data_IF_237653424282
#
_entry.id   IF_237653424282
#
_cell.length_a   1.000
_cell.length_b   1.000
_cell.length_c   1.000
_cell.angle_alpha   90.00
_cell.angle_beta   90.00
_cell.angle_gamma   90.00
#
_symmetry.space_group_name_H-M   'P 1'
#
loop_
_entity.id
_entity.type
_entity.pdbx_description
1 polymer ?
#
# COMPACT_ATOMS: atom_id res chain seq x y z
N UNK A 1 -52.97 0.42 -51.98
CA UNK A 1 -53.55 0.20 -50.68
C UNK A 1 -52.54 -0.21 -49.54
N UNK A 2 -51.69 0.78 -49.06
CA UNK A 2 -51.08 -0.33 -47.78
C UNK A 2 -52.08 -0.09 -46.65
N UNK A 3 -52.31 -0.63 -46.08
CA UNK A 3 -52.68 -0.96 -44.44
C UNK A 3 -51.72 -0.86 -43.77
N UNK A 4 -51.71 0.46 -43.03
CA UNK A 4 -50.70 0.56 -42.15
C UNK A 4 -51.25 0.01 -40.62
N UNK A 5 -50.40 -1.13 -40.51
CA UNK A 5 -50.50 -2.13 -39.24
C UNK A 5 -50.70 -1.28 -37.66
N UNK A 6 -51.11 -0.30 -37.01
CA UNK A 6 -50.77 0.17 -35.51
C UNK A 6 -50.54 -0.57 -34.80
N UNK A 7 -49.49 -0.97 -34.09
CA UNK A 7 -49.05 -1.88 -33.20
C UNK A 7 -49.70 -1.20 -32.14
N UNK A 8 -50.95 -1.30 -31.22
CA UNK A 8 -50.60 -0.13 -30.18
C UNK A 8 -50.54 -1.57 -28.75
N UNK A 9 -49.09 -1.07 -28.46
CA UNK A 9 -48.96 -1.80 -26.53
C UNK A 9 -49.73 -1.49 -25.82
N UNK A 10 -50.37 -2.55 -25.21
CA UNK A 10 -50.98 -1.58 -23.89
C UNK A 10 -50.10 -2.11 -22.79
N UNK A 11 -49.07 -1.31 -22.69
CA UNK A 11 -48.63 -1.44 -21.23
C UNK A 11 -49.81 -1.96 -19.66
N UNK A 12 -49.82 -2.65 -19.26
CA UNK A 12 -51.00 -2.87 -17.98
C UNK A 12 -49.61 -2.41 -16.74
N UNK A 13 -50.62 -1.30 -16.01
CA UNK A 13 -49.85 -0.78 -15.36
C UNK A 13 -48.98 -0.97 -13.90
N UNK A 14 -49.65 -2.18 -13.32
CA UNK A 14 -48.72 -3.49 -13.18
C UNK A 14 -47.07 -3.43 -13.33
N UNK A 15 -46.99 -3.57 -15.01
CA UNK A 15 -45.66 -3.72 -15.25
C UNK A 15 -45.01 -2.65 -15.67
N UNK A 16 -45.39 -0.97 -15.28
CA UNK A 16 -44.93 0.15 -15.42
C UNK A 16 -44.42 0.29 -14.07
N UNK A 17 -44.86 0.30 -13.01
CA UNK A 17 -44.52 -0.25 -11.79
C UNK A 17 -43.33 -0.79 -11.64
N UNK A 18 -43.04 -1.76 -12.12
CA UNK A 18 -42.11 -3.09 -11.98
C UNK A 18 -40.88 -2.22 -12.46
N UNK A 19 -41.02 -1.80 -14.03
CA UNK A 19 -40.01 -1.11 -15.04
C UNK A 19 -39.04 -0.46 -14.30
N UNK A 20 -39.96 0.77 -13.56
CA UNK A 20 -39.61 1.73 -12.71
C UNK A 20 -38.69 1.56 -11.42
N UNK A 21 -39.32 0.64 -10.89
CA UNK A 21 -38.45 -0.25 -9.44
C UNK A 21 -36.89 -0.43 -10.27
N UNK A 22 -37.23 -1.41 -11.12
CA UNK A 22 -36.07 -1.73 -11.89
C UNK A 22 -34.68 -0.68 -12.35
N UNK A 23 -35.23 0.04 -13.22
CA UNK A 23 -34.61 1.85 -13.37
C UNK A 23 -34.16 2.91 -12.03
N UNK A 24 -34.95 2.61 -11.00
CA UNK A 24 -34.37 3.19 -9.53
C UNK A 24 -33.68 1.97 -9.24
N UNK A 25 -32.98 0.69 -9.34
CA UNK A 25 -32.38 -0.06 -8.56
C UNK A 25 -31.01 0.33 -9.83
N UNK A 26 -31.30 -0.18 -11.06
CA UNK A 26 -30.01 -0.02 -11.89
C UNK A 26 -28.93 1.60 -11.63
N UNK A 27 -30.06 2.44 -11.32
CA UNK A 27 -29.82 3.85 -11.40
C UNK A 27 -28.76 4.25 -9.75
N UNK A 28 -29.38 3.41 -8.60
CA UNK A 28 -28.80 3.12 -7.75
C UNK A 28 -27.40 2.78 -7.42
N UNK A 29 -27.17 1.49 -8.18
CA UNK A 29 -26.03 0.99 -8.33
C UNK A 29 -25.18 1.66 -9.42
N UNK A 30 -25.60 1.79 -10.38
CA UNK A 30 -24.57 3.03 -10.91
C UNK A 30 -24.35 4.14 -10.07
N UNK A 31 -25.02 5.18 -8.94
CA UNK A 31 -24.40 6.17 -8.38
C UNK A 31 -23.44 5.17 -7.15
N UNK A 32 -23.70 4.44 -6.73
CA UNK A 32 -22.69 3.29 -5.83
C UNK A 32 -21.26 3.24 -6.18
N UNK A 33 -21.51 2.74 -7.93
CA UNK A 33 -20.35 2.50 -8.40
C UNK A 33 -19.46 4.36 -8.95
N UNK A 34 -20.37 4.80 -8.77
CA UNK A 34 -19.60 6.33 -9.02
C UNK A 34 -18.76 6.89 -7.76
N UNK A 35 -19.74 6.53 -6.90
CA UNK A 35 -19.43 7.06 -5.47
C UNK A 35 -18.23 6.13 -4.39
N UNK A 36 -18.49 5.19 -5.02
CA UNK A 36 -17.57 4.32 -4.61
C UNK A 36 -16.01 4.77 -5.48
N UNK A 37 -14.97 5.47 -4.30
CA UNK A 37 -13.61 6.30 -4.85
C UNK A 37 -12.63 5.09 -5.80
N UNK A 38 -12.46 5.61 -6.84
CA UNK A 38 -11.69 4.35 -7.73
C UNK A 38 -10.51 4.27 -6.90
N UNK A 39 -10.07 3.37 -5.81
CA UNK A 39 -8.79 3.38 -5.73
C UNK A 39 -8.17 3.34 -6.87
N UNK A 40 -7.47 4.72 -7.26
CA UNK A 40 -6.54 4.84 -8.32
C UNK A 40 -5.50 3.63 -7.85
N UNK A 41 -5.56 2.49 -8.48
CA UNK A 41 -4.12 1.77 -8.82
C UNK A 41 -2.90 2.94 -8.94
N UNK A 42 -2.36 3.51 -7.89
CA UNK A 42 -0.89 4.08 -8.33
C UNK A 42 -0.04 3.13 -8.92
N UNK A 43 -0.59 3.18 -10.51
CA UNK A 43 0.35 2.43 -11.40
C UNK A 43 1.88 3.12 -10.78
N UNK A 44 2.96 2.46 -10.41
CA UNK A 44 3.96 2.58 -10.06
C UNK A 44 4.56 2.85 -10.96
N UNK A 45 4.77 4.36 -11.18
CA UNK A 45 5.41 4.62 -12.18
C UNK A 45 6.42 4.16 -12.20
N UNK A 46 7.06 3.18 -13.16
CA UNK A 46 7.99 2.81 -13.26
C UNK A 46 8.58 3.95 -14.39
N UNK A 47 9.08 5.56 -13.79
CA UNK A 47 9.57 6.16 -14.43
C UNK A 47 11.03 6.00 -13.74
N UNK A 48 11.92 5.62 -15.00
CA UNK A 48 13.50 5.87 -14.93
C UNK A 48 13.81 4.95 -13.56
N UNK A 49 14.00 4.15 -12.91
CA UNK A 49 14.02 2.68 -12.15
C UNK A 49 14.70 3.44 -10.60
N UNK A 50 14.26 4.76 -10.66
CA UNK A 50 14.78 5.44 -9.43
C UNK A 50 13.71 5.25 -8.22
N UNK A 51 14.09 4.45 -7.26
CA UNK A 51 13.40 4.51 -6.09
C UNK A 51 13.38 5.37 -5.05
N UNK A 52 11.56 6.42 -4.68
CA UNK A 52 11.19 7.66 -4.05
C UNK A 52 11.44 7.17 -2.46
N UNK A 53 11.87 7.73 -1.80
CA UNK A 53 12.31 7.65 -0.25
C UNK A 53 11.83 8.83 0.27
N UNK A 54 11.22 10.04 -0.67
CA UNK A 54 11.22 11.15 0.29
C UNK A 54 9.51 11.52 -0.41
N UNK A 55 9.01 12.26 0.75
CA UNK A 55 7.68 12.99 0.25
C UNK A 55 6.21 11.99 0.96
N UNK A 56 6.91 10.80 1.88
CA UNK A 56 6.20 9.75 2.41
C UNK A 56 5.39 10.28 3.76
N UNK A 57 4.14 10.83 3.93
CA UNK A 57 3.47 10.99 4.87
C UNK A 57 2.72 10.10 5.43
N UNK A 58 1.78 9.35 5.33
CA UNK A 58 0.41 8.55 4.91
C UNK A 58 0.68 7.03 4.86
N UNK A 59 -0.11 6.13 5.70
CA UNK A 59 -0.27 4.53 5.06
C UNK A 59 -0.08 4.42 3.97
N UNK A 60 -0.94 5.65 3.12
CA UNK A 60 -1.13 5.32 1.49
C UNK A 60 0.34 5.52 0.77
N UNK A 61 0.95 6.49 1.18
CA UNK A 61 2.40 7.12 0.59
C UNK A 61 3.90 5.64 1.35
N UNK A 62 3.39 4.40 2.29
CA UNK A 62 4.07 4.06 2.83
C UNK A 62 3.89 2.53 1.70
N UNK A 63 2.71 2.30 1.54
CA UNK A 63 2.17 1.18 1.11
C UNK A 63 2.67 1.35 -0.50
N UNK A 64 2.44 2.80 -1.32
CA UNK A 64 2.77 2.82 -2.78
C UNK A 64 4.55 2.58 -2.67
N UNK A 65 5.56 3.09 -1.37
CA UNK A 65 6.67 2.97 -0.80
C UNK A 65 6.95 1.07 -1.15
N UNK A 66 6.84 0.43 -0.26
CA UNK A 66 6.50 -0.97 -0.09
C UNK A 66 6.11 -1.66 -2.09
N UNK A 67 5.36 -0.99 -2.56
CA UNK A 67 4.92 -1.72 -3.79
C UNK A 67 6.14 -1.15 -4.96
N UNK A 68 6.91 -0.39 -4.73
CA UNK A 68 8.13 0.00 -5.57
C UNK A 68 9.05 -1.15 -5.66
N UNK A 69 9.25 -1.79 -5.06
CA UNK A 69 10.01 -3.12 -4.29
C UNK A 69 9.35 -4.58 -4.77
N UNK A 70 7.74 -4.45 -5.09
CA UNK A 70 6.80 -5.32 -5.20
C UNK A 70 6.50 -6.76 -4.02
N UNK A 71 6.28 -5.17 -2.83
CA UNK A 71 5.69 -5.96 -1.65
C UNK A 71 4.58 -5.52 -1.48
N UNK A 72 3.66 -6.51 -0.69
CA UNK A 72 2.30 -6.17 -0.22
C UNK A 72 2.60 -6.41 1.31
N UNK A 73 1.78 -5.32 1.83
CA UNK A 73 1.50 -4.89 3.07
C UNK A 73 0.52 -4.35 4.19
N UNK A 74 0.33 -5.22 5.01
CA UNK A 74 -0.87 -4.40 5.82
C UNK A 74 -1.32 -2.82 5.26
N UNK A 75 -2.50 -2.70 5.50
CA UNK A 75 -2.77 -1.52 5.09
C UNK A 75 -3.28 -0.47 6.32
N UNK A 76 -2.61 -0.68 7.34
CA UNK A 76 -2.56 -0.14 8.68
C UNK A 76 -0.66 -0.49 9.04
N UNK A 77 -0.04 0.06 9.87
CA UNK A 77 0.84 -0.77 10.63
C UNK A 77 0.31 -1.45 11.94
N UNK A 78 1.18 -2.55 12.10
CA UNK A 78 1.14 -3.83 13.43
C UNK A 78 1.71 -2.86 14.75
N UNK A 79 2.89 -2.06 14.58
CA UNK A 79 3.48 -1.17 15.22
C UNK A 79 3.95 -0.06 14.45
N UNK A 80 3.77 0.84 15.42
CA UNK A 80 4.52 2.26 15.34
C UNK A 80 5.00 2.58 16.64
N UNK A 81 6.44 3.13 16.84
CA UNK A 81 7.35 3.76 17.63
C UNK A 81 8.29 4.38 17.03
N UNK A 82 8.52 5.47 18.55
CA UNK A 82 9.92 6.44 18.44
C UNK A 82 10.35 5.16 18.72
N UNK A 83 11.81 5.72 17.54
CA UNK A 83 13.39 5.18 17.95
C UNK A 83 14.16 5.98 18.09
N UNK A 84 15.60 5.83 18.68
CA UNK A 84 16.57 6.66 18.61
C UNK A 84 17.86 6.11 18.01
N UNK A 85 18.27 6.70 16.89
CA UNK A 85 19.69 6.06 16.23
C UNK A 85 20.60 6.53 17.24
N UNK A 86 21.21 5.47 17.69
CA UNK A 86 22.54 5.65 18.23
C UNK A 86 23.51 6.69 18.13
N UNK A 87 24.12 7.46 19.05
CA UNK A 87 24.90 8.17 18.77
C UNK A 87 26.30 7.75 18.00
N UNK A 88 26.65 6.59 18.99
CA UNK A 88 27.57 5.48 18.35
C UNK A 88 27.37 4.23 18.50
N UNK A 89 27.81 3.45 16.94
CA UNK A 89 27.17 2.36 16.49
C UNK A 89 28.09 1.25 16.73
N UNK A 90 27.56 0.08 17.73
CA UNK A 90 27.90 -1.06 18.44
C UNK A 90 28.08 -2.01 16.63
N UNK A 91 28.42 -3.13 17.12
CA UNK A 91 28.83 -3.89 16.06
C UNK A 91 27.61 -4.54 15.56
N UNK A 92 26.46 -4.48 15.90
CA UNK A 92 24.98 -5.14 15.69
C UNK A 92 24.66 -4.12 14.77
N UNK A 93 24.56 -2.80 15.42
CA UNK A 93 24.16 -1.69 14.85
C UNK A 93 24.86 -1.01 13.30
N UNK A 94 26.20 -1.88 13.05
CA UNK A 94 27.15 -1.30 12.33
C UNK A 94 26.40 -2.32 11.16
N UNK A 95 26.34 -3.43 11.17
CA UNK A 95 25.90 -4.67 10.57
C UNK A 95 24.49 -4.56 9.98
N UNK A 96 23.44 -3.47 11.13
CA UNK A 96 22.74 -2.99 10.38
C UNK A 96 22.31 -1.99 9.28
N UNK A 97 23.36 -1.30 9.71
CA UNK A 97 23.53 0.14 8.63
C UNK A 97 24.31 -0.45 7.42
N UNK A 98 24.94 -1.83 7.40
CA UNK A 98 25.33 -2.08 5.96
C UNK A 98 24.42 -2.86 5.14
N UNK A 99 23.00 -3.15 6.01
CA UNK A 99 21.72 -3.12 5.47
C UNK A 99 21.16 -2.47 4.25
N UNK A 100 21.38 -0.72 5.55
CA UNK A 100 21.13 0.37 5.15
C UNK A 100 21.87 0.86 3.39
N UNK A 101 23.10 0.85 3.99
CA UNK A 101 24.17 1.58 2.74
C UNK A 101 24.09 0.20 0.98
N UNK A 102 23.75 -0.90 1.28
CA UNK A 102 23.21 -1.51 0.27
C UNK A 102 22.21 -1.12 -0.39
N UNK A 103 21.40 -0.19 -0.01
CA UNK A 103 20.50 0.36 -0.57
C UNK A 103 20.25 1.93 -0.66
N UNK A 104 21.31 1.95 -0.48
CA UNK A 104 21.70 3.75 -1.20
C UNK A 104 21.51 4.92 0.06
N UNK A 105 21.10 4.42 1.41
CA UNK A 105 20.55 4.69 2.81
C UNK A 105 21.82 4.94 3.34
N UNK A 106 21.93 5.48 4.85
CA UNK A 106 22.79 5.63 5.41
C UNK A 106 22.39 6.44 6.99
N UNK A 107 22.28 5.40 8.20
CA UNK A 107 21.69 6.32 9.46
C UNK A 107 22.84 6.86 10.04
N UNK A 108 24.03 6.68 9.86
CA UNK A 108 25.53 7.46 10.11
C UNK A 108 24.98 8.93 10.37
N UNK A 109 23.89 9.51 9.23
CA UNK A 109 23.27 11.02 8.63
C UNK A 109 22.46 11.12 10.15
N UNK A 110 22.04 10.51 10.91
CA UNK A 110 20.75 10.49 11.62
C UNK A 110 21.36 10.20 13.28
N UNK A 111 22.26 9.93 13.13
CA UNK A 111 22.72 9.37 14.48
C UNK A 111 22.80 10.46 15.90
N UNK A 112 22.11 9.71 16.98
CA UNK A 112 21.08 10.59 17.92
C UNK A 112 20.03 11.02 17.70
N UNK A 113 19.46 11.01 16.76
CA UNK A 113 18.02 11.41 16.27
C UNK A 113 16.86 10.50 16.72
N UNK A 114 15.53 10.76 17.23
CA UNK A 114 14.81 10.27 17.35
C UNK A 114 14.07 10.02 16.14
N UNK A 115 13.89 9.37 15.32
CA UNK A 115 12.73 8.77 14.16
C UNK A 115 11.60 7.51 14.27
N UNK A 116 11.19 7.78 13.82
CA UNK A 116 9.14 6.88 13.72
C UNK A 116 9.65 5.83 13.32
N UNK A 117 9.77 4.41 13.66
CA UNK A 117 9.70 3.25 12.93
C UNK A 117 7.98 2.54 12.74
N UNK A 118 7.87 2.00 11.44
CA UNK A 118 6.64 1.46 11.11
C UNK A 118 6.32 0.48 11.12
N UNK A 119 5.69 -0.53 11.20
CA UNK A 119 6.19 -2.34 11.31
C UNK A 119 4.80 -2.94 10.33
N UNK A 120 4.65 -2.96 9.22
CA UNK A 120 3.94 -3.82 8.30
C UNK A 120 3.89 -4.88 8.53
N UNK A 121 3.24 -6.08 8.36
CA UNK A 121 3.18 -7.06 8.00
C UNK A 121 2.78 -7.33 6.64
N UNK A 122 4.16 -8.18 6.08
CA UNK A 122 3.99 -8.52 4.55
C UNK A 122 3.36 -9.37 4.14
N UNK A 123 2.62 -9.79 3.31
CA UNK A 123 1.39 -10.89 2.91
C UNK A 123 1.71 -11.35 1.72
N UNK A 124 2.96 -11.10 1.46
CA UNK A 124 3.49 -11.63 -0.26
C UNK A 124 4.71 -12.32 -0.36
N UNK A 125 5.20 -12.76 0.86
CA UNK A 125 6.87 -12.71 0.80
C UNK A 125 6.64 -14.22 0.25
N UNK A 126 7.59 -14.52 -0.87
CA UNK A 126 7.92 -16.02 -1.25
C UNK A 126 8.43 -17.14 -0.21
N UNK A 127 7.78 -18.14 -0.74
CA UNK A 127 8.98 -19.38 0.02
C UNK A 127 8.67 -19.10 1.71
N UNK A 128 7.77 -18.31 2.54
CA UNK A 128 7.63 -18.84 3.55
C UNK A 128 6.39 -18.71 4.38
N UNK A 129 5.97 -19.50 5.21
CA UNK A 129 4.76 -19.57 5.86
C UNK A 129 4.68 -18.69 7.45
N UNK A 130 5.75 -18.04 7.80
CA UNK A 130 5.95 -17.31 8.82
C UNK A 130 5.27 -15.75 8.64
N UNK A 131 5.16 -15.16 10.09
CA UNK A 131 5.25 -14.05 10.04
C UNK A 131 6.12 -13.14 9.03
N UNK A 132 6.37 -12.21 8.48
CA UNK A 132 7.83 -10.85 7.97
C UNK A 132 6.74 -10.11 8.00
N UNK A 133 8.01 -8.99 8.04
CA UNK A 133 7.20 -7.80 8.36
C UNK A 133 8.20 -7.09 7.14
N UNK A 134 7.79 -5.54 7.15
CA UNK A 134 8.65 -4.58 6.57
C UNK A 134 8.64 -3.24 7.91
N UNK A 135 9.96 -3.30 8.16
CA UNK A 135 10.22 -2.08 9.16
C UNK A 135 10.48 -1.17 8.12
N UNK A 136 9.81 0.60 8.60
CA UNK A 136 10.24 1.32 7.91
C UNK A 136 10.82 2.21 9.14
N UNK A 137 12.15 2.77 8.91
CA UNK A 137 12.73 3.74 9.37
C UNK A 137 12.33 5.36 8.66
N UNK A 138 11.32 6.00 9.59
CA UNK A 138 10.88 7.62 9.17
C UNK A 138 11.53 8.89 9.73
N UNK A 139 12.40 9.97 9.07
CA UNK A 139 12.29 10.85 9.70
C UNK A 139 11.92 11.99 8.73
N UNK A 140 11.05 12.90 9.62
CA UNK A 140 10.12 14.04 8.80
C UNK A 140 9.17 12.80 7.74
N UNK A 141 8.85 12.79 6.62
CA UNK A 141 8.30 12.35 5.63
C UNK A 141 9.68 11.64 4.85
N UNK A 142 10.71 11.09 4.87
CA UNK A 142 11.21 10.37 4.20
C UNK A 142 11.85 9.17 4.99
N UNK A 143 11.85 8.21 4.02
CA UNK A 143 12.48 6.88 4.62
C UNK A 143 14.23 6.64 4.56
N UNK A 144 14.74 6.61 5.82
CA UNK A 144 15.87 6.93 5.95
C UNK A 144 16.43 5.87 6.28
N UNK A 145 16.33 4.61 6.18
CA UNK A 145 16.21 3.12 6.52
C UNK A 145 15.30 1.76 6.87
N UNK A 146 15.29 0.71 6.98
CA UNK A 146 14.35 -0.02 6.93
C UNK A 146 14.86 -1.48 6.38
N UNK A 147 14.17 -2.59 6.77
CA UNK A 147 14.29 -3.82 6.48
C UNK A 147 12.75 -4.60 6.26
N UNK A 148 13.13 -6.03 6.06
CA UNK A 148 12.35 -7.40 5.68
C UNK A 148 12.88 -8.35 6.72
N UNK A 149 11.84 -8.41 7.57
CA UNK A 149 12.68 -9.40 8.43
C UNK A 149 11.32 -10.59 9.30
N UNK A 150 12.03 -11.52 9.48
CA UNK A 150 11.10 -12.44 9.44
C UNK A 150 10.51 -12.56 11.25
N UNK A 151 9.81 -13.25 11.84
CA UNK A 151 9.20 -12.93 12.90
C UNK A 151 10.30 -14.40 14.03
N UNK A 152 10.60 -15.07 13.26
CA UNK A 152 11.64 -16.44 14.12
C UNK A 152 12.72 -15.62 14.72
N UNK A 153 12.96 -16.32 15.79
CA UNK A 153 14.35 -16.42 16.57
C UNK A 153 15.92 -16.33 15.49
N UNK A 154 15.57 -17.41 14.55
CA UNK A 154 16.72 -18.38 13.61
C UNK A 154 16.23 -17.76 12.19
N UNK A 155 15.65 -15.89 12.30
CA UNK A 155 14.89 -15.77 11.14
C UNK A 155 16.06 -15.18 9.90
N UNK A 156 15.48 -14.41 9.18
CA UNK A 156 16.13 -13.35 8.09
C UNK A 156 15.43 -12.46 8.38
N UNK A 157 16.78 -11.21 8.00
CA UNK A 157 16.88 -9.94 7.90
C UNK A 157 17.64 -9.29 6.85
N UNK A 158 17.26 -8.53 5.95
CA UNK A 158 17.45 -8.10 4.25
C UNK A 158 16.76 -6.80 4.47
N UNK A 159 17.10 -6.17 3.36
CA UNK A 159 17.04 -4.75 2.31
C UNK A 159 15.81 -5.03 1.91
N UNK A 160 15.14 -4.03 1.35
CA UNK A 160 13.99 -3.76 0.92
C UNK A 160 13.56 -4.56 -0.44
N UNK A 161 15.04 -4.94 -1.28
CA UNK A 161 14.43 -5.56 -2.69
C UNK A 161 14.36 -6.94 -2.39
N UNK A 162 13.42 -7.47 -3.40
CA UNK A 162 12.91 -9.01 -3.30
C UNK A 162 13.97 -10.18 -3.91
#
# INVERSE_FOLDING_TARGET
MGENRMFVYSLKATSIKFIAVIVVSVMALIALLVLVPEYEEVSASIGDGKINYDHIKDDTDRIAFAKQFGWEISPTPTETEAVTVPAEFDTVYESYNAIQQAQGLNLERYRGKTVMRYTYAVTNYPNYDGPVYLNLLMYKNKVIGGDICSAALDGFVHGFEK
#
